data_IF_123725432488
#
_entry.id   IF_123725432488
#
_cell.length_a   1.000
_cell.length_b   1.000
_cell.length_c   1.000
_cell.angle_alpha   90.00
_cell.angle_beta   90.00
_cell.angle_gamma   90.00
#
_symmetry.space_group_name_H-M   'P 1'
#
loop_
_entity.id
_entity.type
_entity.pdbx_description
1 polymer ?
#
# COMPACT_ATOMS: atom_id res chain seq x y z
N UNK A 1 -5.26 -8.19 -44.57
CA UNK A 1 -4.98 -7.25 -43.68
C UNK A 1 -5.54 -7.42 -42.57
N UNK A 2 -4.79 -8.68 -41.51
CA UNK A 2 -5.54 -9.07 -40.20
C UNK A 2 -5.14 -8.10 -39.02
N UNK A 3 -5.93 -7.41 -38.38
CA UNK A 3 -5.90 -6.44 -37.51
C UNK A 3 -5.11 -7.06 -36.12
N UNK A 4 -3.87 -7.29 -35.66
CA UNK A 4 -3.41 -7.62 -34.38
C UNK A 4 -4.25 -6.72 -33.50
N UNK A 5 -4.94 -7.12 -32.37
CA UNK A 5 -5.19 -6.61 -31.34
C UNK A 5 -4.29 -6.60 -30.66
N UNK A 6 -3.49 -5.13 -29.82
CA UNK A 6 -2.72 -5.63 -29.11
C UNK A 6 -3.41 -5.35 -27.56
N UNK A 7 -2.56 -6.72 -27.00
CA UNK A 7 -3.04 -7.18 -25.45
C UNK A 7 -3.40 -6.28 -24.25
N UNK A 8 -4.75 -6.00 -23.77
CA UNK A 8 -4.90 -5.72 -22.76
C UNK A 8 -3.87 -4.45 -22.14
N UNK A 9 -4.68 -3.53 -21.91
CA UNK A 9 -4.48 -2.55 -21.19
C UNK A 9 -5.97 -2.39 -20.67
N UNK A 10 -6.32 -2.87 -18.85
CA UNK A 10 -7.53 -3.22 -18.71
C UNK A 10 -7.61 -1.51 -18.30
N UNK A 11 -8.25 -0.74 -18.54
CA UNK A 11 -9.30 0.05 -18.43
C UNK A 11 -9.68 0.07 -17.02
N UNK A 12 -9.70 -0.63 -16.08
CA UNK A 12 -9.97 -0.53 -14.44
C UNK A 12 -9.45 0.02 -14.00
N UNK A 13 -9.98 0.89 -13.40
CA UNK A 13 -10.13 2.28 -12.46
C UNK A 13 -9.41 1.80 -11.39
N UNK A 14 -8.46 2.57 -10.98
CA UNK A 14 -7.44 2.68 -9.47
C UNK A 14 -8.73 3.35 -8.70
N UNK A 15 -9.07 2.23 -7.51
CA UNK A 15 -10.07 2.53 -6.38
C UNK A 15 -9.33 2.48 -5.22
N UNK A 16 -9.99 2.94 -4.77
CA UNK A 16 -9.84 3.19 -2.86
C UNK A 16 -10.94 2.59 -2.03
N UNK A 17 -10.75 1.70 -1.07
CA UNK A 17 -12.11 1.60 -0.08
C UNK A 17 -11.76 1.52 0.69
N UNK A 18 -12.41 1.64 2.15
CA UNK A 18 -12.35 1.97 3.66
C UNK A 18 -13.40 0.15 4.34
N UNK A 19 -12.22 -0.59 4.25
CA UNK A 19 -12.37 -2.13 4.85
C UNK A 19 -13.12 -1.83 6.22
N UNK A 20 -12.33 -0.97 7.17
CA UNK A 20 -12.88 -1.04 8.47
C UNK A 20 -12.41 0.41 9.45
N UNK A 21 -12.12 0.96 10.54
CA UNK A 21 -12.48 2.25 11.08
C UNK A 21 -11.61 2.69 10.77
N UNK A 22 -10.15 2.60 10.73
CA UNK A 22 -8.68 3.71 10.49
C UNK A 22 -8.42 2.42 9.33
N UNK A 23 -8.57 1.61 8.65
CA UNK A 23 -7.92 0.89 7.46
C UNK A 23 -8.70 1.36 6.21
N UNK A 24 -7.70 0.82 5.29
CA UNK A 24 -8.12 0.86 4.16
C UNK A 24 -7.21 0.71 2.76
N UNK A 25 -7.91 0.24 1.70
CA UNK A 25 -7.16 -0.59 0.55
C UNK A 25 -7.69 -0.13 -0.42
N UNK A 26 -5.93 -0.14 -1.17
CA UNK A 26 -6.16 0.39 -2.68
C UNK A 26 -5.89 -0.74 -3.75
N UNK A 27 -6.77 -0.72 -4.88
CA UNK A 27 -6.48 -1.32 -6.16
C UNK A 27 -5.90 -0.66 -7.53
N UNK A 28 -4.91 -1.34 -7.81
CA UNK A 28 -4.33 -0.76 -8.59
C UNK A 28 -4.03 -1.83 -9.69
N UNK A 29 -5.11 -2.08 -10.64
CA UNK A 29 -4.86 -2.64 -11.68
C UNK A 29 -3.99 -2.16 -13.04
N UNK A 30 -3.01 -3.06 -13.79
CA UNK A 30 -2.34 -3.07 -14.36
C UNK A 30 -1.03 -2.09 -13.86
N UNK A 31 -0.54 -2.16 -12.80
CA UNK A 31 -0.10 -1.83 -11.78
C UNK A 31 1.43 -3.18 -11.05
N UNK A 32 2.20 -3.16 -11.96
CA UNK A 32 3.31 -4.30 -11.44
C UNK A 32 3.88 -3.57 -9.93
N UNK A 33 4.89 -4.25 -9.19
CA UNK A 33 5.21 -4.54 -7.97
C UNK A 33 6.13 -2.58 -7.87
N UNK A 34 6.88 -2.51 -9.20
CA UNK A 34 7.26 -1.38 -8.86
C UNK A 34 6.45 -0.23 -8.80
N UNK A 35 5.65 -0.17 -9.75
CA UNK A 35 4.62 0.88 -9.61
C UNK A 35 3.82 0.78 -8.04
N UNK A 36 3.50 -0.15 -7.75
CA UNK A 36 3.28 -0.13 -6.29
C UNK A 36 4.10 0.66 -5.41
N UNK A 37 5.37 -0.08 -5.53
CA UNK A 37 6.04 0.86 -4.40
C UNK A 37 6.28 2.29 -4.77
N UNK A 38 6.15 2.90 -5.94
CA UNK A 38 5.79 4.32 -6.10
C UNK A 38 4.75 4.44 -5.77
N UNK A 39 3.91 3.84 -5.56
CA UNK A 39 2.52 4.82 -5.15
C UNK A 39 2.35 4.91 -3.32
N UNK A 40 3.20 3.84 -2.52
CA UNK A 40 3.18 3.99 -1.45
C UNK A 40 4.39 4.95 -1.24
N UNK A 41 5.58 5.17 -2.14
CA UNK A 41 6.85 6.79 -1.68
C UNK A 41 5.57 7.48 -1.69
N UNK A 42 4.84 8.05 -2.85
CA UNK A 42 4.07 9.04 -3.05
C UNK A 42 3.07 8.85 -1.65
N UNK A 43 2.42 8.03 -1.10
CA UNK A 43 2.34 8.21 0.57
C UNK A 43 2.21 8.72 1.14
N UNK A 44 3.92 8.06 1.42
CA UNK A 44 4.15 8.67 2.50
C UNK A 44 5.42 10.10 2.27
N UNK A 45 5.51 10.81 1.18
CA UNK A 45 5.76 12.10 0.83
C UNK A 45 4.72 12.35 1.06
N UNK A 46 3.31 12.31 0.71
CA UNK A 46 2.01 13.06 1.10
C UNK A 46 1.75 13.32 2.69
N UNK A 47 2.12 12.42 3.80
CA UNK A 47 2.33 11.75 5.03
C UNK A 47 2.98 12.88 5.85
N UNK A 48 4.49 13.12 5.36
CA UNK A 48 5.58 13.55 5.57
C UNK A 48 4.91 15.24 5.55
N UNK A 49 4.57 15.46 4.28
CA UNK A 49 4.13 17.21 4.09
C UNK A 49 2.89 17.26 5.08
N UNK A 50 1.72 16.28 5.30
CA UNK A 50 0.81 16.48 6.51
C UNK A 50 1.39 16.90 7.71
N UNK A 51 2.16 15.89 8.13
CA UNK A 51 3.07 15.95 9.73
C UNK A 51 3.59 16.97 9.78
N UNK A 52 4.11 17.53 8.67
CA UNK A 52 5.18 19.39 8.97
C UNK A 52 4.14 20.47 8.77
N UNK A 53 2.40 20.26 8.09
CA UNK A 53 2.15 21.53 7.89
C UNK A 53 0.69 21.02 9.44
N UNK A 54 0.73 20.14 9.68
CA UNK A 54 -0.19 19.83 10.67
C UNK A 54 0.33 19.23 12.48
N UNK A 55 0.21 20.87 12.80
CA UNK A 55 0.98 20.65 14.62
C UNK A 55 0.33 19.74 15.26
N UNK A 56 -0.30 18.94 14.95
CA UNK A 56 -0.83 18.09 16.08
C UNK A 56 -0.43 16.99 15.98
N UNK A 57 -1.01 15.79 16.34
CA UNK A 57 -0.15 14.64 16.89
C UNK A 57 0.57 13.98 15.19
N UNK A 58 1.67 13.55 15.02
CA UNK A 58 2.36 13.12 13.88
C UNK A 58 0.99 11.77 13.49
N UNK A 59 0.78 11.95 12.46
CA UNK A 59 0.18 10.96 11.81
C UNK A 59 1.49 9.88 11.41
N UNK A 60 0.96 8.51 11.46
CA UNK A 60 1.80 7.11 11.21
C UNK A 60 0.92 6.23 10.16
N UNK A 61 1.30 5.79 9.35
CA UNK A 61 0.57 4.70 8.55
C UNK A 61 1.27 3.64 8.51
N UNK A 62 1.15 2.45 8.70
CA UNK A 62 1.29 1.04 8.30
C UNK A 62 0.66 0.76 6.91
N UNK A 63 2.00 0.26 6.00
CA UNK A 63 1.62 -0.07 4.49
C UNK A 63 1.97 -1.29 4.28
N UNK A 64 1.08 -2.55 3.37
CA UNK A 64 1.88 -3.39 2.87
C UNK A 64 1.20 -3.63 1.38
N UNK A 65 1.74 -3.76 0.36
CA UNK A 65 1.14 -4.17 -0.64
C UNK A 65 1.65 -5.55 -1.66
N UNK A 66 1.14 -6.25 -2.26
CA UNK A 66 0.94 -7.23 -3.01
C UNK A 66 0.55 -7.08 -4.61
N UNK A 67 0.98 -7.95 -5.64
CA UNK A 67 0.94 -8.13 -7.03
C UNK A 67 0.55 -9.32 -7.06
N UNK A 68 -0.75 -9.64 -7.84
CA UNK A 68 -1.76 -11.10 -7.98
C UNK A 68 -0.18 -11.60 -9.33
N UNK A 69 -0.49 -12.85 -9.09
CA UNK A 69 1.10 -14.06 -9.95
C UNK A 69 -0.83 -14.92 -10.49
N UNK A 70 -0.22 -15.30 -11.50
CA UNK A 70 -0.91 -16.40 -12.54
C UNK A 70 -1.51 -17.29 -11.38
N UNK A 71 -3.14 -17.41 -11.74
CA UNK A 71 -3.91 -18.19 -11.37
C UNK A 71 -3.79 -18.24 -9.92
N UNK A 72 -3.51 -17.03 -9.53
CA UNK A 72 -3.44 -16.29 -7.61
C UNK A 72 -5.25 -15.97 -7.62
N UNK A 73 -5.17 -16.81 -6.16
CA UNK A 73 -6.76 -16.35 -5.94
C UNK A 73 -7.06 -14.31 -5.38
N UNK A 74 -7.94 -13.81 -5.26
CA UNK A 74 -7.79 -12.52 -4.82
C UNK A 74 -7.42 -12.65 -3.21
N UNK A 75 -8.19 -13.71 -2.56
CA UNK A 75 -8.24 -14.03 -1.01
C UNK A 75 -6.47 -13.90 -0.68
N UNK A 76 -5.75 -14.69 -1.46
CA UNK A 76 -4.24 -15.34 -1.19
C UNK A 76 -3.49 -13.56 -1.79
N UNK A 77 -3.93 -13.06 -2.70
CA UNK A 77 -3.28 -11.58 -2.87
C UNK A 77 -3.54 -10.76 -1.63
N UNK A 78 -4.71 -10.36 -1.07
CA UNK A 78 -4.98 -9.58 -0.07
C UNK A 78 -4.64 -9.93 0.96
N UNK A 79 -4.64 -11.15 1.55
CA UNK A 79 -3.44 -11.99 2.21
C UNK A 79 -2.29 -11.82 2.43
N UNK A 80 -2.34 -11.54 1.20
CA UNK A 80 -0.05 -11.25 1.27
C UNK A 80 0.14 -9.79 1.74
N UNK A 81 -0.81 -8.78 1.21
CA UNK A 81 -0.86 -7.45 1.59
C UNK A 81 -0.87 -7.32 3.21
N UNK A 82 -2.20 -8.16 3.69
CA UNK A 82 -2.14 -7.71 4.44
C UNK A 82 -1.04 -8.25 5.52
N UNK A 83 -0.84 -9.33 5.49
CA UNK A 83 0.68 -9.88 6.42
C UNK A 83 2.10 -8.84 6.30
N UNK A 84 2.36 -8.35 5.31
CA UNK A 84 3.16 -7.62 5.03
C UNK A 84 3.11 -6.10 5.47
N UNK A 85 1.77 -5.44 5.33
CA UNK A 85 1.52 -4.59 6.27
C UNK A 85 1.40 -4.86 7.80
N UNK A 86 1.30 -6.02 8.36
CA UNK A 86 1.40 -6.22 9.70
C UNK A 86 2.71 -6.40 10.10
N UNK A 87 3.40 -6.80 9.20
CA UNK A 87 4.90 -7.11 9.39
C UNK A 87 5.55 -5.28 9.86
N UNK A 88 5.18 -4.59 8.51
CA UNK A 88 5.23 -2.85 9.20
C UNK A 88 5.28 -2.20 10.03
N UNK A 89 3.85 -2.76 10.48
CA UNK A 89 2.85 -2.45 11.63
C UNK A 89 3.99 -2.67 13.18
N UNK A 90 4.35 -4.08 12.84
CA UNK A 90 5.26 -5.10 14.09
C UNK A 90 6.36 -3.97 14.13
N UNK A 91 7.48 -3.85 13.05
CA UNK A 91 8.77 -2.91 12.76
C UNK A 91 8.75 -1.58 12.87
N UNK A 92 7.55 -0.87 12.49
CA UNK A 92 7.28 0.30 13.50
C UNK A 92 7.64 0.31 14.88
N UNK A 93 6.46 -0.05 16.06
CA UNK A 93 6.41 -0.50 16.84
C UNK A 93 7.77 -0.98 18.18
N UNK A 94 8.31 -1.65 17.01
CA UNK A 94 10.04 -2.52 17.91
C UNK A 94 10.60 -1.18 17.70
N UNK A 95 10.99 -0.55 16.57
CA UNK A 95 11.69 1.00 17.05
C UNK A 95 11.30 2.33 17.80
N UNK A 96 9.77 2.64 17.66
CA UNK A 96 9.34 3.39 18.80
C UNK A 96 9.88 2.95 20.23
N UNK A 97 9.45 1.40 20.94
CA UNK A 97 9.72 0.74 21.73
C UNK A 97 11.35 1.13 22.05
N UNK A 98 12.55 0.65 20.98
CA UNK A 98 13.77 1.05 21.44
C UNK A 98 13.92 2.37 21.94
N UNK A 99 13.36 3.38 20.77
CA UNK A 99 13.40 4.77 21.55
C UNK A 99 13.33 5.64 22.75
N UNK A 100 11.84 4.48 23.36
CA UNK A 100 11.28 5.29 24.60
C UNK A 100 12.30 4.74 25.33
N UNK A 101 13.12 3.44 25.29
CA UNK A 101 14.24 2.79 26.30
C UNK A 101 15.54 3.35 26.19
N UNK A 102 15.64 4.09 25.24
CA UNK A 102 17.11 4.85 25.20
C UNK A 102 17.32 6.67 25.79
N UNK A 103 15.70 7.00 26.35
CA UNK A 103 15.51 8.48 26.43
C UNK A 103 15.10 8.20 28.22
#
# INVERSE_FOLDING_TARGET
>A
PVREAVPGRSTALRSTSRTGGDEFALILPGVDSRGAEQVIEQVHELLALNNQFNPGQPLSLSMGHATSSEGERLEALVHRADQRMYDSKRRHYAHQQNDRRQR
#
